data_IF_143253642527
#
_entry.id   IF_143253642527
#
_cell.length_a   1.000
_cell.length_b   1.000
_cell.length_c   1.000
_cell.angle_alpha   90.00
_cell.angle_beta   90.00
_cell.angle_gamma   90.00
#
_symmetry.space_group_name_H-M   'P 1'
#
loop_
_entity.id
_entity.type
_entity.pdbx_description
1 polymer ?
#
# COMPACT_ATOMS: atom_id res chain seq x y z
N UNK A 1 -15.73 92.74 12.59
CA UNK A 1 -15.55 91.79 13.61
C UNK A 1 -14.76 90.40 13.70
N UNK A 2 -13.67 90.24 13.97
CA UNK A 2 -12.79 89.00 14.02
C UNK A 2 -13.18 87.55 13.48
N UNK A 3 -12.32 87.04 12.54
CA UNK A 3 -11.59 86.18 12.26
C UNK A 3 -11.29 85.49 13.37
N UNK A 4 -11.89 84.18 13.32
CA UNK A 4 -11.17 83.02 14.51
C UNK A 4 -10.65 81.93 13.38
N UNK A 5 -9.36 81.08 13.83
CA UNK A 5 -8.69 80.71 13.55
C UNK A 5 -9.05 78.93 13.47
N UNK A 6 -8.14 78.57 12.83
CA UNK A 6 -8.80 76.61 12.10
C UNK A 6 -7.64 76.17 13.26
N UNK A 7 -8.41 75.21 14.04
CA UNK A 7 -7.25 74.48 15.01
C UNK A 7 -7.19 73.33 13.91
N UNK A 8 -5.36 73.03 13.83
CA UNK A 8 -5.48 71.74 12.86
C UNK A 8 -5.23 70.63 13.99
N UNK A 9 -6.08 70.37 14.58
CA UNK A 9 -6.16 68.95 15.45
C UNK A 9 -7.48 68.11 15.03
N UNK A 10 -8.26 67.87 14.42
CA UNK A 10 -9.60 67.59 14.12
C UNK A 10 -9.13 67.18 12.25
N UNK A 11 -8.40 67.26 11.78
CA UNK A 11 -8.25 66.19 10.29
C UNK A 11 -8.06 64.84 10.32
N UNK A 12 -8.05 63.80 12.00
CA UNK A 12 -8.14 62.42 11.43
C UNK A 12 -8.79 61.84 11.46
N UNK A 13 -9.90 62.55 11.59
CA UNK A 13 -11.43 61.25 11.84
C UNK A 13 -12.43 61.20 10.34
N UNK A 14 -12.07 61.59 9.73
CA UNK A 14 -13.00 61.60 8.17
C UNK A 14 -12.50 61.52 6.88
N UNK A 15 -12.09 60.21 7.08
CA UNK A 15 -11.60 59.36 4.96
C UNK A 15 -11.78 57.98 5.83
N UNK A 16 -13.28 57.69 6.49
CA UNK A 16 -13.39 56.15 6.43
C UNK A 16 -15.00 55.53 6.05
N UNK A 17 -15.13 56.54 5.04
CA UNK A 17 -16.95 56.71 4.89
C UNK A 17 -16.81 56.76 3.24
N UNK A 18 -16.41 55.62 2.12
CA UNK A 18 -16.63 55.60 0.80
C UNK A 18 -15.80 54.34 0.32
N UNK A 19 -16.24 53.42 -0.16
CA UNK A 19 -18.21 53.00 0.05
C UNK A 19 -17.76 51.17 0.05
N UNK A 20 -18.67 50.41 0.97
CA UNK A 20 -19.24 49.32 0.12
C UNK A 20 -20.99 49.58 0.63
N UNK A 21 -21.55 49.60 -0.75
CA UNK A 21 -23.00 49.28 -0.62
C UNK A 21 -23.12 48.58 -1.76
N UNK A 22 -23.83 47.63 -1.33
CA UNK A 22 -24.19 46.35 -2.47
C UNK A 22 -24.41 44.98 -1.56
N UNK A 23 -25.35 44.70 -1.03
CA UNK A 23 -26.35 43.37 -0.79
C UNK A 23 -25.44 41.89 -1.10
N UNK A 24 -26.44 41.41 0.04
CA UNK A 24 -26.29 40.04 0.37
C UNK A 24 -26.48 38.69 -0.74
N UNK A 25 -26.12 38.15 -0.70
CA UNK A 25 -26.79 36.14 -1.12
C UNK A 25 -25.72 35.31 -0.41
N UNK A 26 -26.68 34.63 0.90
CA UNK A 26 -25.84 33.66 1.38
C UNK A 26 -25.06 32.96 1.10
N UNK A 27 -24.01 32.30 2.45
CA UNK A 27 -23.37 31.14 2.32
C UNK A 27 -23.26 30.46 1.57
N UNK A 28 -22.29 29.98 1.15
CA UNK A 28 -21.87 28.54 1.15
C UNK A 28 -20.05 28.62 1.10
N UNK A 29 -19.44 28.39 2.24
CA UNK A 29 -17.86 28.27 2.51
C UNK A 29 -17.49 26.65 2.14
N UNK A 30 -17.73 26.70 0.52
CA UNK A 30 -16.41 25.18 0.37
C UNK A 30 -15.10 25.73 0.57
N UNK A 31 -14.74 24.94 1.58
CA UNK A 31 -13.56 24.78 1.95
C UNK A 31 -12.90 24.25 0.53
N UNK A 32 -12.28 25.04 -0.58
CA UNK A 32 -11.17 24.96 -1.53
C UNK A 32 -10.45 23.73 -0.92
N UNK A 33 -10.21 22.30 -1.40
CA UNK A 33 -8.42 21.88 -0.95
C UNK A 33 -7.72 22.63 -2.27
N UNK A 34 -6.34 22.57 -2.47
CA UNK A 34 -5.93 23.37 -3.20
C UNK A 34 -5.30 22.17 -4.09
N UNK A 35 -5.97 21.49 -4.56
CA UNK A 35 -5.85 21.01 -5.84
C UNK A 35 -4.83 21.81 -7.03
N UNK A 36 -3.74 21.90 -6.76
CA UNK A 36 -2.86 22.39 -7.84
C UNK A 36 -3.18 21.04 -9.04
N UNK A 37 -4.07 21.15 -9.88
CA UNK A 37 -3.96 20.96 -11.31
C UNK A 37 -3.20 21.48 -11.85
N UNK A 38 -1.65 22.04 -11.94
CA UNK A 38 -0.77 22.38 -12.65
C UNK A 38 -0.61 21.66 -14.08
N UNK A 39 -1.29 21.93 -15.16
CA UNK A 39 -0.66 20.93 -16.12
C UNK A 39 0.55 20.46 -16.81
N UNK A 40 1.90 21.49 -16.19
CA UNK A 40 3.30 21.41 -16.60
C UNK A 40 3.90 21.08 -15.37
N UNK A 41 3.79 20.56 -14.06
CA UNK A 41 4.98 19.29 -13.43
C UNK A 41 4.74 18.60 -13.78
N UNK A 42 5.71 17.63 -14.98
CA UNK A 42 6.01 16.23 -15.09
C UNK A 42 6.18 15.66 -13.22
N UNK A 43 5.78 14.77 -13.36
CA UNK A 43 5.89 13.71 -12.38
C UNK A 43 6.86 12.68 -12.12
N UNK A 44 7.92 11.99 -11.59
CA UNK A 44 8.47 11.26 -11.44
C UNK A 44 8.01 10.07 -11.48
N UNK A 45 8.27 9.30 -12.45
CA UNK A 45 8.31 7.40 -12.28
C UNK A 45 9.50 6.58 -11.88
N UNK A 46 9.67 6.17 -10.23
CA UNK A 46 10.60 5.58 -9.93
C UNK A 46 10.49 3.91 -10.47
N UNK A 47 11.08 3.64 -10.89
CA UNK A 47 11.34 2.15 -11.15
C UNK A 47 12.27 1.34 -9.56
N UNK A 48 11.67 0.10 -9.37
CA UNK A 48 12.14 -0.34 -8.27
C UNK A 48 12.81 -2.05 -9.20
N UNK A 49 14.19 -2.19 -8.73
CA UNK A 49 14.21 -3.22 -8.91
C UNK A 49 15.28 -3.97 -7.99
N UNK A 50 14.64 -5.75 -7.94
CA UNK A 50 15.10 -6.70 -6.97
C UNK A 50 16.41 -7.40 -7.47
N UNK A 51 17.58 -7.31 -7.11
CA UNK A 51 18.54 -7.94 -7.21
C UNK A 51 18.78 -9.50 -6.71
N UNK A 52 19.03 -10.14 -7.95
CA UNK A 52 19.10 -11.68 -7.36
C UNK A 52 20.37 -11.67 -5.55
N UNK A 53 20.25 -12.22 -5.12
CA UNK A 53 21.06 -13.18 -4.26
C UNK A 53 21.66 -14.17 -5.08
N UNK A 54 21.21 -15.68 -4.27
CA UNK A 54 21.74 -16.46 -4.80
C UNK A 54 20.52 -17.79 -5.81
N UNK A 55 19.75 -17.00 -5.19
CA UNK A 55 18.16 -17.70 -6.40
C UNK A 55 17.71 -16.80 -7.02
N UNK A 56 17.28 -17.20 -8.59
CA UNK A 56 16.64 -16.33 -9.54
C UNK A 56 15.20 -15.90 -8.77
N UNK A 57 14.85 -14.73 -8.80
CA UNK A 57 13.83 -13.96 -8.53
C UNK A 57 13.70 -13.56 -6.68
N UNK A 58 14.60 -14.23 -5.79
CA UNK A 58 14.95 -14.01 -4.30
C UNK A 58 15.04 -12.46 -3.72
N UNK A 59 15.13 -11.71 -4.26
CA UNK A 59 15.59 -10.57 -4.20
C UNK A 59 16.22 -10.17 -2.88
N UNK A 60 17.25 -10.81 -2.78
CA UNK A 60 18.18 -10.90 -1.86
C UNK A 60 19.56 -9.92 -1.86
N UNK A 61 19.94 -9.95 -3.10
CA UNK A 61 20.74 -9.00 -3.53
C UNK A 61 20.22 -7.28 -3.04
N UNK A 62 19.57 -7.01 -2.56
CA UNK A 62 19.02 -5.76 -2.52
C UNK A 62 18.28 -5.09 -3.57
N UNK A 63 17.84 -3.54 -3.89
CA UNK A 63 16.70 -2.65 -4.37
C UNK A 63 17.40 -1.76 -4.68
N UNK A 64 17.14 -1.77 -5.92
CA UNK A 64 18.24 -0.66 -6.63
C UNK A 64 16.58 -0.09 -7.10
N UNK A 65 16.97 1.94 -7.41
CA UNK A 65 16.02 2.40 -7.97
C UNK A 65 16.57 3.29 -8.46
N UNK A 66 15.33 3.81 -10.10
CA UNK A 66 15.94 4.75 -11.06
C UNK A 66 14.64 5.44 -11.31
N UNK A 67 14.70 7.15 -11.83
CA UNK A 67 13.52 7.85 -11.71
C UNK A 67 14.15 8.64 -13.06
N UNK A 68 12.68 8.73 -13.87
CA UNK A 68 12.09 8.56 -15.08
C UNK A 68 11.27 9.83 -15.06
N UNK A 69 11.21 10.89 -15.57
CA UNK A 69 9.59 11.53 -16.21
C UNK A 69 8.90 11.07 -16.58
N UNK A 70 7.53 11.41 -16.35
CA UNK A 70 5.81 10.55 -16.69
C UNK A 70 6.29 10.46 -18.55
N UNK A 71 6.79 11.44 -18.77
CA UNK A 71 6.83 11.67 -20.71
C UNK A 71 7.63 10.85 -20.74
N UNK A 72 9.24 10.22 -20.58
CA UNK A 72 10.35 9.21 -20.84
C UNK A 72 9.78 7.86 -20.10
N UNK A 73 8.81 7.79 -19.33
CA UNK A 73 8.61 6.29 -18.57
C UNK A 73 7.52 5.80 -19.84
N UNK A 74 6.65 6.88 -20.27
CA UNK A 74 5.66 6.51 -21.86
C UNK A 74 6.23 6.31 -23.31
N UNK A 75 7.79 6.95 -22.99
CA UNK A 75 8.40 6.81 -24.56
C UNK A 75 9.00 5.65 -24.71
N UNK A 76 8.37 4.28 -25.50
CA UNK A 76 9.34 2.90 -26.04
C UNK A 76 10.85 3.17 -26.14
N UNK A 77 11.26 4.13 -26.92
CA UNK A 77 12.56 4.55 -27.41
C UNK A 77 13.46 5.00 -26.40
N UNK A 78 13.14 4.96 -24.88
CA UNK A 78 13.89 5.21 -23.65
C UNK A 78 14.58 3.97 -22.61
N UNK A 79 15.25 3.49 -22.86
CA UNK A 79 16.06 2.89 -22.29
C UNK A 79 16.89 3.10 -20.83
N UNK A 80 16.36 2.33 -19.71
CA UNK A 80 16.91 2.34 -18.07
C UNK A 80 17.35 0.99 -17.75
N UNK A 81 18.46 1.12 -17.20
CA UNK A 81 19.24 0.18 -16.33
C UNK A 81 19.20 0.10 -15.01
N UNK A 82 18.40 -0.23 -14.23
CA UNK A 82 18.42 0.25 -12.85
C UNK A 82 19.67 -0.66 -11.76
N UNK A 83 20.00 -1.91 -12.57
CA UNK A 83 20.50 -3.04 -11.94
C UNK A 83 22.25 -2.45 -11.95
N UNK A 84 22.49 -1.53 -13.18
CA UNK A 84 23.85 -1.19 -13.49
C UNK A 84 23.96 0.72 -12.51
N UNK A 85 23.09 1.05 -13.50
CA UNK A 85 22.86 2.64 -12.51
C UNK A 85 22.37 3.30 -11.66
N UNK A 86 21.42 2.36 -11.06
CA UNK A 86 20.28 2.72 -10.12
C UNK A 86 21.08 3.29 -8.71
N UNK A 87 19.94 3.93 -7.93
CA UNK A 87 20.59 4.07 -6.32
C UNK A 87 20.04 2.98 -5.71
N UNK A 88 21.23 2.63 -4.83
CA UNK A 88 21.13 1.65 -3.67
C UNK A 88 19.82 1.98 -2.70
N UNK A 89 19.12 1.49 -2.83
CA UNK A 89 18.08 2.07 -1.43
C UNK A 89 18.46 0.97 -0.18
N UNK A 90 18.84 2.04 1.09
CA UNK A 90 19.41 1.13 2.30
C UNK A 90 18.24 0.52 2.91
N UNK A 91 18.57 -1.15 2.71
CA UNK A 91 17.88 -2.32 3.14
C UNK A 91 18.65 -3.76 3.23
N UNK A 92 19.04 -4.55 4.17
CA UNK A 92 19.57 -5.73 3.62
C UNK A 92 18.99 -7.04 2.72
N UNK A 93 18.23 -6.89 2.37
CA UNK A 93 17.12 -6.93 1.15
C UNK A 93 16.28 -6.65 0.42
N UNK A 94 15.46 -6.74 -0.31
CA UNK A 94 14.27 -6.09 -1.32
C UNK A 94 14.07 -4.94 0.15
N UNK A 95 13.87 -3.75 -0.32
CA UNK A 95 13.42 -2.62 0.29
C UNK A 95 12.14 -2.62 0.13
N UNK A 96 11.34 -2.22 1.43
CA UNK A 96 9.94 -1.90 1.44
C UNK A 96 9.59 -0.37 0.87
N UNK A 97 9.32 0.39 0.14
CA UNK A 97 9.53 1.47 -0.88
C UNK A 97 8.43 1.99 -0.64
N UNK A 98 7.81 3.34 -0.74
CA UNK A 98 6.71 3.99 -1.20
C UNK A 98 7.25 5.39 -1.21
N UNK A 99 6.43 5.78 -2.08
CA UNK A 99 6.95 7.59 -3.09
C UNK A 99 5.63 8.29 -2.56
N UNK A 100 5.55 9.51 -2.30
CA UNK A 100 4.63 10.68 -2.30
C UNK A 100 3.87 10.39 -3.37
N UNK A 101 2.64 11.17 -3.48
CA UNK A 101 1.76 11.33 -4.25
C UNK A 101 1.73 12.26 -5.78
N UNK A 102 3.06 12.87 -5.58
CA UNK A 102 3.68 13.74 -6.59
C UNK A 102 4.97 13.18 -7.55
N UNK A 103 5.41 11.71 -6.28
CA UNK A 103 6.78 11.02 -6.95
C UNK A 103 7.71 11.88 -6.69
N UNK A 104 7.67 13.16 -6.11
CA UNK A 104 8.83 14.22 -5.29
C UNK A 104 9.81 13.31 -4.65
N UNK A 105 9.07 12.63 -3.78
CA UNK A 105 9.45 11.73 -2.35
C UNK A 105 10.06 10.12 -2.58
N UNK A 106 10.82 9.79 -2.38
CA UNK A 106 10.77 8.17 -1.50
C UNK A 106 11.15 8.07 -0.35
N UNK A 107 10.25 7.27 0.61
CA UNK A 107 10.59 6.99 1.84
C UNK A 107 10.78 5.86 1.67
N UNK A 108 11.45 5.09 2.85
CA UNK A 108 11.98 4.02 3.00
C UNK A 108 12.14 3.85 4.54
N UNK A 109 11.70 2.11 4.45
CA UNK A 109 11.97 1.36 6.35
C UNK A 109 12.68 0.00 5.64
N UNK A 110 14.33 0.40 6.08
CA UNK A 110 15.14 -0.85 5.97
C UNK A 110 14.85 -2.03 7.15
N UNK A 111 15.47 -2.72 5.92
CA UNK A 111 14.21 -4.30 6.14
C UNK A 111 15.99 -5.00 7.21
N UNK A 112 15.98 -5.63 7.91
CA UNK A 112 16.85 -6.34 8.81
C UNK A 112 18.04 -5.70 8.75
N UNK A 113 18.76 -6.15 9.35
CA UNK A 113 20.45 -5.65 9.82
C UNK A 113 20.91 -4.97 10.68
N UNK A 114 21.90 -4.27 10.62
CA UNK A 114 22.40 -3.18 11.45
C UNK A 114 21.29 -1.80 11.72
N UNK A 115 20.91 -1.50 9.97
CA UNK A 115 20.34 -0.28 9.83
C UNK A 115 18.82 -0.91 9.83
N UNK A 116 17.98 -1.80 10.39
CA UNK A 116 16.69 -2.36 9.94
C UNK A 116 15.88 -2.03 11.36
N UNK A 117 14.93 -1.15 10.27
CA UNK A 117 13.76 -0.52 10.98
C UNK A 117 14.06 0.84 11.20
N UNK A 118 14.84 1.24 10.31
CA UNK A 118 15.25 2.98 10.29
C UNK A 118 14.15 3.43 8.96
N UNK A 119 13.81 4.43 9.49
CA UNK A 119 12.71 5.18 8.57
C UNK A 119 13.72 6.12 8.01
N UNK A 120 13.88 6.35 6.48
CA UNK A 120 14.53 7.23 5.63
C UNK A 120 13.79 7.94 4.84
N UNK A 121 14.12 9.20 3.91
CA UNK A 121 13.02 9.66 3.24
C UNK A 121 14.02 9.86 2.19
N UNK A 122 14.04 10.92 0.99
CA UNK A 122 14.97 10.90 -0.34
C UNK A 122 13.96 12.13 -1.32
N UNK A 123 14.42 13.10 -1.99
CA UNK A 123 14.04 14.13 -2.57
C UNK A 123 14.65 13.33 -4.11
N UNK A 124 13.71 13.32 -5.01
CA UNK A 124 13.82 12.72 -6.17
C UNK A 124 13.95 13.37 -6.94
N UNK A 125 15.21 13.70 -7.76
CA UNK A 125 16.00 14.76 -8.85
C UNK A 125 16.07 14.17 -9.87
N UNK A 126 15.82 12.85 -10.40
CA UNK A 126 15.54 12.36 -11.73
C UNK A 126 16.88 11.30 -11.79
N UNK A 127 16.73 10.29 -12.47
CA UNK A 127 17.81 9.32 -13.11
C UNK A 127 18.17 8.50 -11.17
N UNK A 128 19.76 8.16 -11.30
CA UNK A 128 20.02 8.45 -9.93
C UNK A 128 19.94 8.43 -8.73
N UNK A 129 19.67 9.99 -8.85
CA UNK A 129 19.72 11.32 -7.82
C UNK A 129 18.80 10.86 -6.53
N UNK A 130 19.02 10.62 -5.64
CA UNK A 130 17.85 10.43 -4.54
C UNK A 130 18.58 10.91 -3.10
N UNK A 131 18.83 12.21 -3.12
CA UNK A 131 19.16 12.95 -2.33
C UNK A 131 18.35 12.97 -0.70
N UNK A 132 18.86 12.45 0.55
CA UNK A 132 18.99 12.35 1.53
C UNK A 132 17.94 13.40 2.42
N UNK A 133 16.48 13.40 2.63
CA UNK A 133 15.99 14.72 3.31
C UNK A 133 15.20 14.34 4.47
N UNK A 134 15.69 15.43 5.44
CA UNK A 134 15.27 14.95 7.02
C UNK A 134 16.20 14.11 8.03
N UNK A 135 15.45 13.45 9.08
CA UNK A 135 15.98 12.75 9.85
C UNK A 135 16.09 11.69 9.97
N UNK A 136 17.42 11.18 10.14
CA UNK A 136 16.23 9.42 10.32
C UNK A 136 16.45 9.29 11.71
N UNK A 137 15.24 7.89 11.44
CA UNK A 137 14.08 7.53 12.90
C UNK A 137 14.49 6.14 12.89
N UNK A 138 14.85 5.57 14.42
CA UNK A 138 15.06 4.47 14.34
C UNK A 138 13.70 3.93 14.85
N UNK A 139 12.79 2.92 14.59
CA UNK A 139 11.57 2.37 14.97
C UNK A 139 11.81 1.02 15.52
N UNK A 140 12.79 0.18 15.01
CA UNK A 140 13.47 -0.81 15.54
C UNK A 140 13.11 -1.01 17.06
N UNK A 141 13.06 0.11 17.82
CA UNK A 141 12.60 -0.51 19.30
C UNK A 141 10.91 -1.02 20.02
N UNK A 142 10.09 -0.71 18.98
CA UNK A 142 9.30 -0.78 18.64
C UNK A 142 8.21 -1.57 17.55
N UNK A 143 8.92 -1.65 17.09
CA UNK A 143 8.35 -2.74 15.94
C UNK A 143 9.30 -3.92 15.72
N UNK A 144 10.65 -4.01 16.06
CA UNK A 144 11.72 -4.69 15.47
C UNK A 144 12.94 -4.11 14.18
N UNK A 145 13.29 -5.01 13.75
CA UNK A 145 14.21 -4.25 12.27
C UNK A 145 13.77 -5.10 11.19
N UNK A 146 12.26 -5.72 11.43
CA UNK A 146 11.95 -6.25 10.19
C UNK A 146 10.67 -5.99 9.92
N UNK A 147 9.79 -4.36 10.50
CA UNK A 147 8.37 -4.05 10.56
C UNK A 147 7.70 -4.29 9.34
N UNK A 148 6.42 -4.23 9.18
CA UNK A 148 6.02 -4.50 8.04
C UNK A 148 5.36 -3.24 8.51
N UNK A 149 5.29 -2.24 6.86
CA UNK A 149 5.13 -0.54 7.11
C UNK A 149 4.66 -0.40 6.02
N UNK A 150 3.40 0.57 5.52
CA UNK A 150 2.97 1.06 4.68
C UNK A 150 3.18 2.66 4.98
N UNK A 151 2.83 3.68 3.81
CA UNK A 151 2.38 5.25 3.82
C UNK A 151 0.67 4.70 3.97
N UNK A 152 0.44 5.45 4.56
CA UNK A 152 -1.01 6.09 4.16
C UNK A 152 -1.78 6.85 3.35
N UNK A 153 -2.42 6.90 2.91
CA UNK A 153 -3.47 7.23 1.77
C UNK A 153 -4.11 8.58 2.28
N UNK A 154 -3.08 9.36 3.00
CA UNK A 154 -3.78 11.20 3.99
C UNK A 154 -3.03 12.05 3.33
N UNK A 155 -2.40 12.35 1.85
CA UNK A 155 -1.85 13.20 1.60
C UNK A 155 -0.52 12.96 2.00
N UNK A 156 0.48 12.17 1.66
CA UNK A 156 1.48 11.51 2.71
C UNK A 156 1.80 12.35 3.93
N UNK A 157 1.37 12.34 4.99
CA UNK A 157 1.55 12.60 5.61
C UNK A 157 1.65 11.53 7.02
N UNK A 158 1.22 10.56 6.63
CA UNK A 158 1.74 9.54 7.71
C UNK A 158 2.04 7.94 7.23
N UNK A 159 2.86 7.21 8.30
CA UNK A 159 3.12 6.19 7.49
C UNK A 159 3.18 5.36 8.91
N UNK A 160 2.82 3.92 8.57
CA UNK A 160 2.03 3.19 9.74
C UNK A 160 3.24 1.98 9.34
N UNK A 161 3.91 1.34 10.34
CA UNK A 161 4.40 0.67 10.91
C UNK A 161 4.20 -0.95 11.95
N UNK A 162 3.83 -2.01 11.45
CA UNK A 162 3.40 -2.95 12.99
C UNK A 162 4.11 -4.14 12.80
N UNK A 163 3.40 -4.75 13.72
CA UNK A 163 4.64 -6.30 14.04
C UNK A 163 3.35 -6.74 14.84
N UNK A 164 3.38 -8.39 15.19
CA UNK A 164 2.78 -9.55 15.42
C UNK A 164 3.79 -10.29 16.60
N UNK A 165 3.71 -10.29 17.40
CA UNK A 165 4.45 -11.75 18.11
C UNK A 165 3.50 -12.69 18.65
N UNK A 166 3.60 -13.92 19.17
CA UNK A 166 2.84 -15.28 19.33
C UNK A 166 3.10 -15.68 20.15
N UNK A 167 2.75 -16.23 21.45
CA UNK A 167 2.86 -17.02 22.63
C UNK A 167 1.40 -18.35 23.01
N UNK A 168 2.23 -19.45 23.32
CA UNK A 168 1.34 -20.55 23.30
C UNK A 168 0.92 -20.39 25.24
N UNK A 169 -0.17 -20.09 25.07
CA UNK A 169 -0.66 -20.19 26.89
C UNK A 169 -1.22 -21.51 26.97
N UNK A 170 -0.92 -21.99 28.20
CA UNK A 170 -0.95 -23.10 28.86
C UNK A 170 -1.84 -23.03 30.09
N UNK A 171 -3.10 -23.62 30.46
CA UNK A 171 -3.48 -23.71 32.05
C UNK A 171 -2.80 -24.21 33.22
N UNK A 172 -3.40 -24.75 34.20
CA UNK A 172 -2.88 -24.98 35.83
C UNK A 172 -2.37 -26.72 35.44
N UNK A 173 -3.04 -27.75 33.97
CA UNK A 173 -2.74 -28.84 34.39
C UNK A 173 -1.91 -28.72 33.21
N UNK A 174 -1.35 -28.11 32.10
CA UNK A 174 -0.06 -28.07 31.00
C UNK A 174 -1.02 -28.13 29.87
N UNK A 175 -2.78 -28.21 29.84
CA UNK A 175 -3.06 -28.41 28.41
C UNK A 175 -3.31 -26.78 27.76
N UNK A 176 -3.17 -26.81 26.70
CA UNK A 176 -3.22 -25.29 25.71
C UNK A 176 -4.59 -25.10 25.87
N UNK A 177 -4.21 -23.60 26.45
CA UNK A 177 -5.81 -22.55 26.41
C UNK A 177 -6.03 -21.51 24.88
N UNK A 178 -4.47 -21.12 24.39
CA UNK A 178 -4.82 -20.60 23.68
C UNK A 178 -3.34 -19.86 23.12
N UNK A 179 -3.18 -18.98 22.07
CA UNK A 179 -2.01 -18.68 21.17
C UNK A 179 -2.48 -17.37 21.53
N UNK A 180 -1.63 -16.53 22.66
CA UNK A 180 -1.60 -15.13 22.68
C UNK A 180 -1.01 -14.03 21.31
N UNK A 181 -1.70 -13.70 20.75
CA UNK A 181 -1.67 -12.82 19.91
C UNK A 181 -1.05 -11.17 20.08
N UNK A 182 0.28 -10.44 20.50
CA UNK A 182 0.24 -9.26 20.90
C UNK A 182 1.02 -8.54 19.11
N UNK A 183 -0.01 -7.20 19.38
CA UNK A 183 0.52 -6.58 18.06
C UNK A 183 1.13 -5.23 18.65
N UNK A 184 2.16 -4.78 17.82
CA UNK A 184 2.44 -3.56 17.90
C UNK A 184 2.37 -2.29 17.13
N UNK A 185 1.71 -1.36 16.89
CA UNK A 185 1.60 -0.10 15.80
C UNK A 185 2.31 1.30 16.30
N UNK A 186 3.32 1.36 15.08
CA UNK A 186 3.72 2.65 14.91
C UNK A 186 3.43 3.79 14.28
N UNK A 187 2.94 5.00 14.26
CA UNK A 187 2.62 6.02 13.48
C UNK A 187 3.57 6.62 13.28
N UNK A 188 3.94 7.09 12.08
CA UNK A 188 5.33 8.29 11.38
C UNK A 188 4.56 9.55 11.00
N UNK A 189 4.96 10.84 11.49
CA UNK A 189 5.29 11.75 10.56
C UNK A 189 6.20 11.60 9.88
N UNK A 190 5.85 11.64 8.58
CA UNK A 190 6.55 11.49 6.96
C UNK A 190 7.32 12.77 6.68
N UNK A 191 6.27 13.93 6.73
CA UNK A 191 6.59 15.30 6.73
C UNK A 191 8.18 15.81 7.46
N UNK A 192 7.99 15.20 9.45
CA UNK A 192 8.58 15.89 9.87
C UNK A 192 9.93 15.10 10.07
N UNK A 193 9.43 13.63 9.86
CA UNK A 193 10.70 12.54 10.41
C UNK A 193 10.77 12.10 11.75
N UNK A 194 9.35 11.77 12.41
CA UNK A 194 9.36 11.53 14.00
C UNK A 194 8.39 10.77 14.00
N UNK A 195 8.33 9.83 14.88
CA UNK A 195 7.56 8.96 15.55
C UNK A 195 6.21 10.26 16.33
N UNK A 196 5.04 9.81 15.98
CA UNK A 196 3.78 10.12 16.11
C UNK A 196 2.84 9.56 17.53
N UNK A 197 3.07 8.23 17.49
CA UNK A 197 2.20 7.61 18.62
C UNK A 197 2.67 5.68 18.40
N UNK A 198 2.79 5.26 19.55
CA UNK A 198 3.01 4.02 19.68
C UNK A 198 1.85 3.37 20.79
N UNK A 199 1.29 1.99 20.00
CA UNK A 199 0.73 1.64 21.25
C UNK A 199 0.93 -0.42 20.68
N UNK A 200 0.75 -0.90 21.87
CA UNK A 200 0.73 -2.27 21.84
C UNK A 200 -0.50 -3.10 22.45
N UNK A 201 -1.26 -3.95 22.09
CA UNK A 201 -2.21 -4.76 21.96
C UNK A 201 -2.09 -6.85 22.54
N UNK A 202 -3.31 -6.84 23.07
CA UNK A 202 -3.49 -8.46 23.20
C UNK A 202 -4.37 -8.51 22.13
N UNK A 203 -4.63 -9.10 21.37
CA UNK A 203 -5.35 -8.78 19.93
C UNK A 203 -6.37 -10.44 20.26
N UNK A 204 -7.36 -10.53 20.61
CA UNK A 204 -7.85 -12.04 20.59
C UNK A 204 -8.91 -12.35 19.62
N UNK A 205 -9.10 -13.77 19.37
CA UNK A 205 -9.79 -14.21 18.28
C UNK A 205 -11.05 -14.75 18.95
N UNK A 206 -12.51 -14.92 18.77
CA UNK A 206 -13.84 -15.61 19.59
C UNK A 206 -13.12 -16.97 20.14
N UNK A 207 -13.68 -17.04 21.48
CA UNK A 207 -13.12 -18.24 22.16
C UNK A 207 -13.16 -19.77 21.93
N UNK A 208 -14.16 -19.65 20.64
CA UNK A 208 -14.00 -21.03 19.69
C UNK A 208 -12.85 -21.36 19.38
N UNK A 209 -12.66 -20.31 18.24
CA UNK A 209 -11.14 -19.92 17.34
C UNK A 209 -10.00 -20.55 18.03
N UNK A 210 -9.86 -19.40 19.20
CA UNK A 210 -8.75 -19.68 19.91
C UNK A 210 -8.68 -21.19 20.72
N UNK A 211 -9.91 -21.59 21.57
CA UNK A 211 -9.73 -22.98 21.89
C UNK A 211 -8.95 -23.82 20.75
N UNK A 212 -9.84 -24.14 19.36
CA UNK A 212 -9.54 -25.03 18.20
C UNK A 212 -8.28 -24.64 17.69
N UNK A 213 -7.06 -23.78 18.21
CA UNK A 213 -5.89 -23.72 18.10
C UNK A 213 -5.69 -22.35 17.41
N UNK A 214 -6.34 -21.51 16.70
CA UNK A 214 -6.56 -20.37 15.79
C UNK A 214 -6.00 -19.10 16.23
N UNK A 215 -5.49 -18.56 15.60
CA UNK A 215 -4.74 -17.11 15.96
C UNK A 215 -3.64 -16.57 15.02
N UNK A 216 -4.09 -15.26 15.20
CA UNK A 216 -3.03 -14.11 14.43
C UNK A 216 -1.99 -14.33 14.30
N UNK A 217 -1.24 -14.44 13.01
CA UNK A 217 0.16 -15.41 13.13
C UNK A 217 0.93 -14.31 12.26
N UNK A 218 0.10 -13.40 11.16
CA UNK A 218 0.98 -11.80 10.59
C UNK A 218 -0.10 -11.05 10.74
N UNK A 219 0.08 -9.88 11.02
CA UNK A 219 -0.80 -8.72 10.25
C UNK A 219 0.32 -7.62 9.35
N UNK A 220 0.14 -6.97 8.24
CA UNK A 220 0.49 -6.38 7.33
C UNK A 220 -0.67 -5.23 6.84
N UNK A 221 -0.26 -3.97 6.20
CA UNK A 221 -0.98 -3.48 5.35
C UNK A 221 -1.85 -2.36 5.81
N UNK A 222 -1.84 -1.87 7.02
CA UNK A 222 -2.99 -0.99 7.96
C UNK A 222 -3.15 0.57 6.83
N UNK A 223 -4.46 0.43 6.86
CA UNK A 223 -4.99 1.54 5.71
C UNK A 223 -6.09 2.30 6.71
N UNK A 224 -5.96 3.84 6.63
CA UNK A 224 -7.12 4.48 6.96
C UNK A 224 -8.64 4.22 6.49
N UNK A 225 -9.64 4.68 6.99
CA UNK A 225 -11.11 4.29 6.60
C UNK A 225 -11.24 6.57 6.23
N UNK A 226 -12.26 6.06 5.96
CA UNK A 226 -12.88 7.48 4.99
C UNK A 226 -12.71 8.92 5.78
N UNK A 227 -13.25 8.11 7.12
CA UNK A 227 -13.05 9.42 8.11
C UNK A 227 -12.46 9.81 8.80
N UNK A 228 -11.45 8.71 8.72
CA UNK A 228 -9.53 9.01 9.40
C UNK A 228 -9.61 8.53 10.82
N UNK A 229 -10.72 7.88 11.20
CA UNK A 229 -10.72 8.16 12.73
C UNK A 229 -10.76 6.43 12.59
N UNK A 230 -10.41 5.47 12.03
CA UNK A 230 -9.81 4.09 12.19
C UNK A 230 -8.84 3.91 11.11
N UNK A 231 -8.47 2.68 11.60
CA UNK A 231 -7.14 2.45 11.28
C UNK A 231 -7.41 -0.05 11.17
N UNK A 232 -7.48 -0.12 10.04
CA UNK A 232 -7.83 -1.28 9.93
C UNK A 232 -6.45 -2.15 9.40
N UNK A 233 -6.39 -3.24 9.53
CA UNK A 233 -5.02 -3.88 9.85
C UNK A 233 -5.16 -5.09 9.28
N UNK A 234 -4.96 -5.68 8.01
CA UNK A 234 -5.07 -6.78 7.64
C UNK A 234 -4.35 -8.00 8.35
N UNK A 235 -5.01 -9.25 8.57
CA UNK A 235 -4.40 -10.44 8.77
C UNK A 235 -4.31 -11.50 8.52
N UNK A 236 -3.52 -12.31 9.38
CA UNK A 236 -3.19 -13.96 8.44
C UNK A 236 -4.10 -14.77 10.09
N UNK A 237 -4.50 -15.57 9.52
CA UNK A 237 -4.64 -16.50 10.52
C UNK A 237 -3.34 -17.88 10.41
N UNK A 238 -3.10 -18.36 11.62
CA UNK A 238 -2.45 -20.06 11.55
C UNK A 238 -3.04 -20.59 12.44
N UNK A 239 -3.10 -22.08 12.68
CA UNK A 239 -3.18 -22.98 13.67
C UNK A 239 -2.43 -23.53 14.28
N UNK A 240 -2.55 -24.01 15.49
CA UNK A 240 -1.66 -24.89 16.31
C UNK A 240 -2.52 -26.22 16.73
N UNK A 241 -2.19 -27.61 16.90
CA UNK A 241 -2.99 -28.44 17.56
C UNK A 241 -3.04 -28.74 18.65
N UNK A 242 -4.34 -27.85 19.46
CA UNK A 242 -4.66 -27.74 20.71
C UNK A 242 -3.89 -29.49 22.02
N UNK A 243 -3.85 -30.46 21.36
CA UNK A 243 -3.59 -31.17 21.95
C UNK A 243 -1.80 -31.54 22.35
N UNK A 244 -1.14 -30.79 20.97
CA UNK A 244 0.15 -30.60 21.50
C UNK A 244 0.96 -29.40 20.85
N UNK A 245 0.12 -28.72 20.54
CA UNK A 245 0.63 -26.96 20.37
C UNK A 245 1.44 -26.79 19.52
N UNK A 246 1.70 -27.59 18.61
CA UNK A 246 2.44 -27.92 17.35
C UNK A 246 1.52 -27.66 15.89
N UNK A 247 2.26 -26.18 15.28
CA UNK A 247 1.67 -26.43 13.78
C UNK A 247 1.02 -27.44 13.40
N UNK A 248 -0.37 -26.58 12.60
CA UNK A 248 -1.00 -27.30 12.07
C UNK A 248 -1.45 -26.65 10.88
N UNK A 249 -1.15 -27.78 9.71
CA UNK A 249 -0.78 -26.54 8.27
C UNK A 249 -2.12 -27.77 7.47
N UNK A 250 -2.77 -28.22 8.26
CA UNK A 250 -3.92 -29.05 7.05
C UNK A 250 -5.23 -29.11 8.19
N UNK A 251 -5.48 -27.44 7.74
CA UNK A 251 -6.91 -26.88 9.00
C UNK A 251 -8.09 -26.29 7.79
N UNK A 252 -9.04 -25.90 8.29
CA UNK A 252 -10.22 -25.52 7.50
C UNK A 252 -9.94 -23.63 7.23
N UNK A 253 -9.47 -23.11 6.15
CA UNK A 253 -9.65 -21.61 6.13
C UNK A 253 -10.74 -20.90 6.87
N UNK A 254 -10.81 -20.33 7.58
CA UNK A 254 -11.57 -19.68 8.22
C UNK A 254 -11.54 -18.08 7.55
N UNK A 255 -13.30 -17.49 7.43
CA UNK A 255 -13.26 -16.37 7.25
C UNK A 255 -12.72 -15.07 7.31
N UNK A 256 -12.35 -14.32 6.26
CA UNK A 256 -11.22 -13.33 6.50
C UNK A 256 -11.18 -12.43 7.81
N UNK A 257 -10.11 -12.05 7.90
CA UNK A 257 -10.02 -11.46 9.31
C UNK A 257 -9.03 -9.85 9.15
N UNK A 258 -9.62 -8.95 9.79
CA UNK A 258 -9.00 -7.42 9.64
C UNK A 258 -9.25 -6.76 11.35
N UNK A 259 -7.97 -6.44 11.59
CA UNK A 259 -7.93 -5.78 13.07
C UNK A 259 -8.61 -4.18 12.66
N UNK A 260 -9.53 -3.91 13.35
CA UNK A 260 -10.03 -2.26 14.10
C UNK A 260 -9.01 -1.54 15.05
N UNK A 261 -8.99 -0.25 15.36
CA UNK A 261 -8.18 -0.14 15.84
C UNK A 261 -8.68 1.74 15.67
N UNK A 262 -9.33 2.53 17.07
CA UNK A 262 -9.22 3.93 16.73
C UNK A 262 -8.68 4.66 16.04
N UNK A 263 -8.16 5.35 15.63
CA UNK A 263 -7.13 6.71 15.33
C UNK A 263 -7.50 7.81 15.43
N UNK A 264 -6.08 8.64 15.77
CA UNK A 264 -4.88 8.38 16.08
C UNK A 264 -4.54 7.79 16.97
N UNK A 265 -5.60 7.42 18.02
CA UNK A 265 -5.00 6.99 19.54
C UNK A 265 -4.07 5.55 18.93
N UNK A 266 -4.89 4.83 18.77
CA UNK A 266 -4.22 3.16 17.83
C UNK A 266 -4.69 2.50 19.29
N UNK A 267 -6.41 3.22 19.75
CA UNK A 267 -7.18 2.03 21.24
C UNK A 267 -8.47 1.46 20.58
N UNK A 268 -8.33 0.61 21.50
CA UNK A 268 -9.82 -0.33 21.17
C UNK A 268 -10.00 -1.07 19.80
N UNK A 269 -8.95 -2.05 20.06
CA UNK A 269 -8.41 -3.54 19.14
C UNK A 269 -9.80 -4.24 19.30
N UNK A 270 -10.50 -3.94 17.97
CA UNK A 270 -11.07 -5.22 17.68
C UNK A 270 -11.15 -5.96 16.63
N UNK A 271 -11.68 -7.40 16.26
CA UNK A 271 -11.19 -8.27 14.62
C UNK A 271 -12.75 -8.08 14.19
N UNK A 272 -12.75 -7.97 12.78
CA UNK A 272 -13.97 -8.35 12.13
C UNK A 272 -13.89 -9.28 11.25
N UNK A 273 -14.92 -10.27 10.81
CA UNK A 273 -14.68 -11.02 9.68
C UNK A 273 -15.54 -11.17 8.46
N UNK A 274 -15.06 -11.36 7.51
CA UNK A 274 -15.94 -11.88 6.28
C UNK A 274 -16.42 -13.03 6.70
N UNK A 275 -17.74 -12.71 6.11
CA UNK A 275 -18.94 -14.09 5.41
C UNK A 275 -18.48 -14.97 4.18
N UNK A 276 -17.84 -13.98 3.68
CA UNK A 276 -17.66 -14.40 1.94
C UNK A 276 -16.45 -14.55 1.61
N UNK A 277 -15.26 -13.59 1.67
CA UNK A 277 -14.14 -14.09 1.42
C UNK A 277 -13.34 -14.71 2.71
N UNK A 278 -12.55 -15.59 2.46
CA UNK A 278 -11.75 -16.49 3.15
C UNK A 278 -10.25 -16.45 3.08
N UNK A 279 -9.55 -16.52 4.67
CA UNK A 279 -8.20 -16.56 4.44
C UNK A 279 -7.65 -15.53 4.45
N UNK A 280 -6.72 -14.64 4.31
CA UNK A 280 -5.62 -13.61 4.39
C UNK A 280 -5.41 -12.26 3.99
N UNK A 281 -5.86 -11.41 4.40
CA UNK A 281 -5.62 -9.99 4.15
C UNK A 281 -4.45 -9.06 4.13
N UNK A 282 -3.83 -9.62 4.64
CA UNK A 282 -2.82 -9.26 5.01
C UNK A 282 -1.89 -8.91 4.01
N UNK A 283 -2.02 -9.25 2.79
CA UNK A 283 -1.15 -9.17 1.68
C UNK A 283 -0.11 -9.73 1.56
N UNK A 284 1.15 -9.76 0.47
CA UNK A 284 2.39 -9.82 0.87
C UNK A 284 3.27 -8.84 -0.18
N UNK A 285 3.93 -7.85 0.62
CA UNK A 285 4.97 -6.88 0.18
C UNK A 285 4.32 -5.65 -0.71
N UNK A 286 3.16 -5.71 -1.25
CA UNK A 286 2.20 -5.48 -1.57
C UNK A 286 1.09 -4.43 -0.90
N UNK A 287 0.52 -3.16 -0.77
CA UNK A 287 -0.38 -3.11 -0.33
C UNK A 287 -1.94 -3.96 -0.96
N UNK A 288 -2.21 -3.86 -0.49
CA UNK A 288 -3.31 -4.60 0.12
C UNK A 288 -4.78 -4.50 0.18
N UNK A 289 -4.76 -2.98 0.82
CA UNK A 289 -6.03 -1.94 1.02
C UNK A 289 -5.85 -1.16 0.72
N UNK A 290 -7.77 -0.64 0.13
CA UNK A 290 -7.21 0.78 -0.39
C UNK A 290 -8.61 1.39 0.33
N UNK A 291 -8.84 2.75 0.51
CA UNK A 291 -9.95 3.87 0.19
C UNK A 291 -10.29 4.20 -0.78
N UNK A 292 -11.75 3.72 -0.70
CA UNK A 292 -12.05 4.24 -2.30
C UNK A 292 -14.52 4.90 -2.24
N UNK A 293 -14.28 6.03 -2.21
CA UNK A 293 -15.93 6.53 -2.11
C UNK A 293 -16.36 6.28 -0.81
N UNK A 294 -15.61 6.10 0.03
CA UNK A 294 -16.04 6.31 1.39
C UNK A 294 -16.08 4.78 1.92
N UNK A 295 -15.57 3.86 1.38
CA UNK A 295 -15.53 2.48 2.26
C UNK A 295 -13.81 1.93 1.55
N UNK A 296 -13.24 1.00 2.77
CA UNK A 296 -11.69 0.43 2.31
C UNK A 296 -12.49 -0.76 1.68
N UNK A 297 -11.45 -1.42 0.31
CA UNK A 297 -11.82 -2.36 -0.19
C UNK A 297 -10.31 -3.47 -0.08
N UNK A 298 -10.38 -4.18 0.33
CA UNK A 298 -9.00 -5.44 0.65
C UNK A 298 -8.82 -6.55 0.26
N UNK A 299 -8.29 -6.93 -0.38
CA UNK A 299 -8.11 -8.27 -1.33
C UNK A 299 -7.75 -9.36 -0.43
N UNK A 300 -8.49 -9.90 -0.66
CA UNK A 300 -7.91 -11.43 0.95
C UNK A 300 -7.13 -12.27 -0.35
N UNK A 301 -6.34 -13.58 0.33
CA UNK A 301 -4.93 -14.26 -0.50
C UNK A 301 -5.36 -15.91 0.51
N UNK A 302 -4.98 -16.48 -0.34
CA UNK A 302 -5.46 -18.48 0.14
C UNK A 302 -6.50 -18.77 0.02
N UNK A 303 -7.97 -18.08 -0.63
CA UNK A 303 -8.99 -18.84 0.01
C UNK A 303 -9.38 -19.70 -1.03
N UNK A 304 -9.94 -20.86 -0.47
CA UNK A 304 -10.10 -21.91 -1.71
C UNK A 304 -10.84 -21.46 -2.43
N UNK A 305 -11.63 -21.00 -2.86
CA UNK A 305 -12.66 -20.58 -3.85
C UNK A 305 -11.95 -19.16 -4.59
N UNK A 306 -11.26 -19.07 -4.75
CA UNK A 306 -10.49 -17.75 -5.22
C UNK A 306 -10.16 -16.60 -4.86
N UNK A 307 -9.18 -15.96 -4.93
CA UNK A 307 -9.54 -14.43 -3.98
C UNK A 307 -10.75 -13.61 -4.48
N UNK A 308 -11.27 -12.72 -3.63
CA UNK A 308 -12.03 -11.71 -3.61
C UNK A 308 -11.56 -10.38 -3.24
N UNK A 309 -12.27 -9.41 -4.10
CA UNK A 309 -11.92 -7.86 -3.26
C UNK A 309 -13.67 -7.91 -2.07
N UNK A 310 -12.89 -7.68 -0.91
CA UNK A 310 -14.00 -7.20 0.29
C UNK A 310 -13.88 -5.93 0.11
N UNK A 311 -15.11 -5.85 0.89
CA UNK A 311 -15.51 -4.09 1.37
C UNK A 311 -15.74 -4.23 3.00
N UNK A 312 -15.27 -2.86 3.31
CA UNK A 312 -15.54 -2.39 4.46
C UNK A 312 -16.26 -1.23 4.51
N UNK A 313 -17.40 -0.88 5.23
CA UNK A 313 -18.30 0.47 5.08
C UNK A 313 -18.14 1.26 6.37
N UNK A 314 -19.03 2.20 6.65
CA UNK A 314 -18.49 3.16 7.83
C UNK A 314 -19.47 2.88 9.12
N UNK A 315 -20.09 1.97 9.04
CA UNK A 315 -19.90 0.99 10.21
C UNK A 315 -18.88 0.02 10.83
N UNK A 316 -17.60 0.24 10.00
CA UNK A 316 -16.07 -0.44 10.06
C UNK A 316 -16.55 -1.97 10.46
N UNK A 317 -17.31 -2.97 9.59
CA UNK A 317 -17.79 -4.45 9.36
C UNK A 317 -17.78 -4.53 8.10
N UNK A 318 -17.05 -5.91 7.39
CA UNK A 318 -17.60 -6.08 6.32
C UNK A 318 -18.88 -6.19 5.52
N UNK A 319 -18.80 -5.36 4.33
CA UNK A 319 -19.75 -5.75 3.48
C UNK A 319 -19.97 -7.17 2.90
N UNK A 320 -20.80 -7.77 3.51
CA UNK A 320 -20.62 -9.52 2.70
C UNK A 320 -21.54 -9.40 1.78
N UNK A 321 -22.46 -8.33 1.36
CA UNK A 321 -23.63 -8.28 0.32
C UNK A 321 -22.80 -7.64 -0.86
N UNK A 322 -21.41 -7.18 -0.45
CA UNK A 322 -20.31 -7.03 -2.11
C UNK A 322 -19.24 -8.24 -2.44
N UNK A 323 -20.09 -8.87 -3.05
CA UNK A 323 -19.41 -10.68 -3.83
C UNK A 323 -18.59 -9.95 -4.60
N UNK A 324 -17.20 -9.59 -4.71
CA UNK A 324 -16.48 -9.36 -6.04
C UNK A 324 -15.51 -10.89 -5.63
N UNK A 325 -15.74 -11.69 -6.51
CA UNK A 325 -14.99 -13.08 -6.66
C UNK A 325 -13.86 -12.71 -8.11
N UNK A 326 -12.73 -13.52 -7.77
CA UNK A 326 -11.79 -12.98 -9.07
C UNK A 326 -12.05 -14.34 -10.02
N UNK A 327 -11.95 -15.33 -9.51
CA UNK A 327 -12.50 -16.84 -10.11
C UNK A 327 -13.64 -16.71 -11.30
N UNK A 328 -14.85 -16.32 -10.76
CA UNK A 328 -16.11 -15.78 -11.56
C UNK A 328 -15.88 -14.77 -12.33
N UNK A 329 -14.97 -13.91 -12.29
CA UNK A 329 -14.94 -12.60 -12.86
C UNK A 329 -13.79 -12.54 -14.46
N UNK A 330 -13.15 -13.28 -14.07
CA UNK A 330 -11.70 -13.82 -14.85
C UNK A 330 -12.34 -15.22 -15.65
N UNK A 331 -12.70 -15.98 -15.34
CA UNK A 331 -13.63 -17.20 -15.85
C UNK A 331 -12.03 -18.26 -15.47
N UNK A 332 -11.17 -18.13 -14.52
CA UNK A 332 -10.08 -18.86 -13.79
C UNK A 332 -11.02 -19.88 -12.84
N UNK A 333 -9.69 -20.86 -12.31
CA UNK A 333 -9.53 -21.25 -11.18
C UNK A 333 -8.32 -21.07 -9.88
N UNK A 334 -8.68 -20.99 -8.73
CA UNK A 334 -7.90 -20.78 -8.16
C UNK A 334 -7.05 -19.33 -7.92
N UNK A 335 -7.56 -18.08 -8.48
CA UNK A 335 -7.17 -17.14 -8.91
C UNK A 335 -6.51 -16.17 -7.55
N UNK A 336 -4.94 -16.18 -7.12
CA UNK A 336 -4.49 -15.59 -5.97
C UNK A 336 -4.17 -13.89 -6.69
N UNK A 337 -4.72 -13.16 -5.44
CA UNK A 337 -4.45 -11.32 -5.63
C UNK A 337 -2.48 -11.50 -5.14
N UNK A 338 -1.57 -10.76 -6.45
CA UNK A 338 -0.67 -10.32 -5.22
C UNK A 338 -0.34 -9.49 -5.11
N UNK A 339 -0.64 -8.37 -5.76
CA UNK A 339 -0.79 -6.72 -5.52
C UNK A 339 -1.85 -6.42 -6.55
N UNK A 340 -2.40 -4.92 -6.11
CA UNK A 340 -3.34 -4.19 -7.01
C UNK A 340 -3.42 -2.66 -6.32
N UNK A 341 -3.85 -2.03 -7.33
CA UNK A 341 -4.14 -0.78 -6.99
C UNK A 341 -5.59 0.08 -7.62
N UNK A 342 -6.39 0.53 -6.86
CA UNK A 342 -7.42 1.50 -7.93
C UNK A 342 -7.09 2.82 -8.13
N UNK A 343 -7.69 3.21 -8.93
CA UNK A 343 -7.63 4.92 -9.60
C UNK A 343 -8.85 4.80 -8.87
N UNK A 344 -9.16 6.63 -8.84
CA UNK A 344 -10.12 7.28 -8.46
C UNK A 344 -11.48 6.95 -8.99
N UNK A 345 -11.77 6.13 -10.46
CA UNK A 345 -12.89 6.09 -10.90
C UNK A 345 -14.01 4.88 -10.60
N UNK A 346 -13.00 3.82 -9.34
CA UNK A 346 -13.30 3.19 -9.07
C UNK A 346 -13.12 1.63 -9.99
N UNK A 347 -11.73 2.33 -11.06
CA UNK A 347 -11.52 1.05 -11.44
C UNK A 347 -9.98 0.89 -11.10
N UNK A 348 -9.14 -0.58 -11.12
CA UNK A 348 -7.92 -0.86 -10.60
C UNK A 348 -7.51 -2.37 -11.63
N UNK A 349 -5.97 -2.05 -11.38
CA UNK A 349 -5.14 -2.60 -11.74
C UNK A 349 -4.75 -4.04 -11.05
N UNK A 350 -5.26 -5.38 -11.06
CA UNK A 350 -4.26 -6.58 -10.07
C UNK A 350 -3.48 -7.46 -10.99
N UNK A 351 -2.29 -7.54 -9.90
CA UNK A 351 -1.39 -8.86 -10.53
C UNK A 351 -2.41 -9.86 -9.37
N UNK A 352 -2.43 -10.82 -10.47
CA UNK A 352 -2.89 -11.88 -9.93
C UNK A 352 -1.93 -13.08 -10.70
N UNK A 353 -1.87 -14.74 -9.99
CA UNK A 353 -2.00 -15.75 -10.52
C UNK A 353 -2.99 -17.07 -10.65
N UNK A 354 -3.57 -17.64 -11.33
CA UNK A 354 -4.33 -18.79 -10.99
C UNK A 354 -3.32 -20.54 -10.98
N UNK A 355 -4.41 -21.28 -10.89
CA UNK A 355 -4.23 -22.62 -10.61
C UNK A 355 -3.04 -23.20 -12.46
N UNK A 356 -3.91 -22.71 -13.34
CA UNK A 356 -3.13 -22.81 -14.68
C UNK A 356 -2.09 -21.99 -14.72
N UNK A 357 -1.65 -20.77 -13.72
CA UNK A 357 -0.30 -20.52 -14.52
C UNK A 357 0.91 -21.64 -14.74
N UNK A 358 1.72 -21.78 -15.74
CA UNK A 358 2.98 -22.18 -15.64
C UNK A 358 4.00 -21.77 -14.32
N UNK A 359 4.52 -22.68 -14.12
CA UNK A 359 6.11 -22.62 -12.94
C UNK A 359 7.24 -22.02 -14.08
N UNK A 360 7.06 -21.10 -13.81
CA UNK A 360 8.79 -19.93 -14.57
C UNK A 360 9.82 -20.71 -13.47
N UNK A 361 11.14 -19.90 -13.84
CA UNK A 361 12.29 -20.06 -12.70
C UNK A 361 11.96 -19.43 -11.31
N UNK A 362 11.36 -18.62 -11.05
CA UNK A 362 10.81 -17.85 -9.57
C UNK A 362 9.74 -18.35 -8.66
N UNK A 363 9.09 -19.24 -9.62
CA UNK A 363 7.48 -19.65 -9.45
C UNK A 363 6.54 -19.24 -10.32
N UNK A 364 5.17 -19.49 -9.71
CA UNK A 364 3.87 -19.65 -10.98
C UNK A 364 4.30 -17.98 -11.56
N UNK A 365 3.79 -18.05 -12.67
CA UNK A 365 3.62 -16.72 -13.40
C UNK A 365 2.41 -16.10 -13.11
N UNK A 366 2.98 -15.02 -12.93
CA UNK A 366 1.81 -13.72 -12.92
C UNK A 366 1.26 -12.66 -14.31
N UNK A 367 0.12 -12.56 -14.02
CA UNK A 367 -0.83 -11.85 -14.93
C UNK A 367 -1.11 -10.51 -14.52
N UNK A 368 -1.38 -9.71 -14.94
CA UNK A 368 -2.19 -8.24 -14.89
C UNK A 368 -3.70 -8.44 -15.16
N UNK A 369 -4.74 -7.61 -14.93
CA UNK A 369 -6.72 -7.55 -14.75
C UNK A 369 -6.36 -6.33 -14.50
N UNK A 370 -7.76 -5.40 -15.67
CA UNK A 370 -8.13 -4.40 -15.19
C UNK A 370 -9.63 -4.82 -14.73
N UNK A 371 -10.08 -4.55 -13.36
CA UNK A 371 -11.10 -4.63 -12.88
C UNK A 371 -11.97 -3.39 -12.44
N UNK A 372 -13.59 -3.48 -12.37
CA UNK A 372 -14.37 -2.52 -11.98
C UNK A 372 -14.58 -3.00 -11.10
N UNK A 373 -14.61 -2.41 -9.77
CA UNK A 373 -14.92 -2.31 -7.97
C UNK A 373 -16.53 -2.43 -8.04
N UNK A 374 -16.96 -1.37 -9.05
CA UNK A 374 -18.53 -1.31 -9.11
C UNK A 374 -19.59 -2.18 -9.53
N UNK A 375 -18.77 -2.73 -10.63
CA UNK A 375 -19.53 -3.35 -11.39
C UNK A 375 -19.14 -4.93 -11.12
N UNK A 376 -18.14 -5.25 -10.05
CA UNK A 376 -17.60 -6.49 -9.81
C UNK A 376 -17.30 -7.07 -10.67
N UNK A 377 -16.28 -6.55 -11.72
CA UNK A 377 -16.28 -7.29 -12.92
C UNK A 377 -14.32 -7.56 -13.20
N UNK A 378 -13.73 -8.09 -13.72
CA UNK A 378 -11.96 -8.33 -14.49
C UNK A 378 -12.40 -8.66 -15.49
N UNK A 379 -10.83 -8.22 -16.27
CA UNK A 379 -10.50 -8.45 -17.90
C UNK A 379 -9.01 -8.86 -17.58
N UNK A 380 -8.71 -9.83 -18.12
CA UNK A 380 -7.08 -10.34 -18.63
C UNK A 380 -6.71 -8.86 -19.18
N UNK A 381 -5.60 -8.53 -19.32
CA UNK A 381 -4.90 -7.32 -19.95
C UNK A 381 -3.91 -8.25 -20.88
N UNK A 382 -4.29 -8.15 -22.36
CA UNK A 382 -4.01 -8.96 -23.19
C UNK A 382 -2.98 -8.76 -23.94
N UNK A 383 -3.07 -7.33 -23.67
CA UNK A 383 -1.85 -5.80 -24.26
C UNK A 383 -0.51 -6.25 -24.09
N UNK A 384 -0.04 -6.58 -22.25
CA UNK A 384 1.26 -6.95 -21.91
C UNK A 384 1.32 -8.83 -22.21
N UNK A 385 2.55 -8.34 -22.74
CA UNK A 385 3.08 -10.31 -23.25
C UNK A 385 3.45 -10.82 -22.00
N UNK A 386 2.79 -12.31 -22.37
CA UNK A 386 3.24 -13.70 -21.91
C UNK A 386 4.73 -13.70 -21.42
N UNK A 387 4.80 -14.29 -20.37
CA UNK A 387 6.16 -14.92 -20.30
C UNK A 387 5.94 -15.98 -19.13
N UNK A 388 6.19 -16.99 -19.21
CA UNK A 388 6.25 -17.81 -17.72
C UNK A 388 6.91 -17.93 -16.73
N UNK A 389 8.02 -17.01 -17.20
CA UNK A 389 9.04 -16.43 -15.92
C UNK A 389 8.75 -15.09 -15.75
N UNK A 390 7.64 -14.60 -15.87
CA UNK A 390 6.99 -13.43 -15.18
C UNK A 390 6.28 -13.76 -13.89
N UNK A 391 7.15 -13.10 -12.84
CA UNK A 391 7.05 -13.28 -11.46
C UNK A 391 6.85 -12.41 -10.69
N UNK A 392 5.56 -12.59 -9.94
CA UNK A 392 4.99 -11.06 -9.39
C UNK A 392 4.17 -11.11 -7.91
N UNK A 393 5.11 -12.59 -7.76
CA UNK A 393 4.84 -12.96 -5.55
C UNK A 393 5.63 -11.91 -5.16
N UNK A 394 6.42 -10.90 -5.30
CA UNK A 394 7.54 -10.06 -4.67
C UNK A 394 7.27 -8.70 -5.53
N UNK A 395 5.92 -8.51 -5.88
CA UNK A 395 5.58 -7.35 -6.70
C UNK A 395 5.24 -6.34 -5.78
N UNK A 396 5.16 -5.07 -5.84
CA UNK A 396 5.24 -4.56 -4.58
C UNK A 396 4.82 -2.59 -4.79
N UNK A 397 4.78 -2.30 -5.97
CA UNK A 397 4.31 -0.52 -6.85
C UNK A 397 3.96 -0.44 -7.96
N UNK A 398 2.64 0.41 -7.98
CA UNK A 398 2.02 0.90 -8.82
C UNK A 398 1.84 2.50 -8.95
N UNK A 399 1.97 3.00 -10.04
CA UNK A 399 2.06 4.56 -9.86
C UNK A 399 0.23 4.63 -10.32
N UNK A 400 -0.45 6.01 -9.88
CA UNK A 400 -1.60 6.16 -10.62
C UNK A 400 -1.42 7.72 -10.62
N UNK A 401 -1.66 8.38 -12.22
CA UNK A 401 -1.48 9.75 -12.29
C UNK A 401 -2.79 9.75 -13.38
N UNK A 402 -3.86 10.46 -12.36
CA UNK A 402 -4.91 10.60 -13.10
C UNK A 402 -6.05 9.42 -13.42
N UNK A 403 -6.24 8.71 -14.81
CA UNK A 403 -6.73 7.57 -15.50
C UNK A 403 -5.50 6.66 -15.27
N UNK A 404 -4.48 6.72 -15.41
CA UNK A 404 -3.48 6.12 -16.28
C UNK A 404 -2.89 5.26 -14.48
N UNK A 405 -2.83 4.01 -15.07
CA UNK A 405 -1.56 2.79 -13.64
C UNK A 405 -0.56 3.17 -14.53
N UNK A 406 0.59 2.55 -13.95
CA UNK A 406 2.05 2.25 -14.73
C UNK A 406 2.10 1.34 -13.55
N UNK A 407 3.04 0.27 -14.31
CA UNK A 407 3.41 -0.71 -13.74
C UNK A 407 4.82 -1.49 -14.59
N UNK A 408 5.12 -2.35 -14.01
CA UNK A 408 6.11 -2.98 -14.85
C UNK A 408 6.13 -4.46 -15.49
N UNK A 409 6.49 -5.06 -15.96
CA UNK A 409 6.63 -6.25 -17.18
C UNK A 409 7.94 -6.89 -17.32
N UNK A 410 8.52 -7.58 -16.95
CA UNK A 410 9.97 -8.14 -17.11
C UNK A 410 10.01 -9.71 -16.49
N UNK A 411 10.19 -10.85 -17.60
CA UNK A 411 10.99 -12.01 -16.92
C UNK A 411 12.22 -11.79 -15.84
N UNK A 412 11.93 -12.83 -15.22
CA UNK A 412 12.82 -12.78 -14.28
C UNK A 412 14.62 -13.07 -15.29
N UNK A 413 15.13 -12.35 -15.52
CA UNK A 413 16.63 -12.38 -15.50
C UNK A 413 16.35 -11.44 -17.03
N UNK A 414 15.60 -11.38 -17.74
CA UNK A 414 15.41 -10.64 -18.72
C UNK A 414 14.88 -8.81 -19.14
N UNK A 415 14.64 -8.62 -20.20
CA UNK A 415 14.52 -7.21 -20.43
C UNK A 415 13.25 -7.19 -20.40
N UNK A 416 12.57 -5.94 -19.92
CA UNK A 416 11.01 -5.80 -19.65
C UNK A 416 10.75 -4.42 -20.59
N UNK A 417 9.26 -3.68 -19.82
CA UNK A 417 8.89 -2.70 -19.96
C UNK A 417 8.07 -1.56 -19.05
N UNK A 418 8.03 -0.68 -19.03
CA UNK A 418 6.89 0.11 -18.07
C UNK A 418 5.76 -0.09 -19.20
N UNK A 419 4.09 0.06 -18.58
CA UNK A 419 3.84 0.26 -19.07
C UNK A 419 2.44 0.46 -18.61
N UNK A 420 1.57 0.93 -19.28
CA UNK A 420 0.61 2.33 -18.83
C UNK A 420 -0.41 1.79 -19.32
N UNK A 421 -1.96 1.32 -18.36
CA UNK A 421 -3.04 0.88 -18.32
C UNK A 421 -4.07 2.38 -18.29
N UNK A 422 -4.68 2.98 -19.29
CA UNK A 422 -5.80 4.07 -18.83
C UNK A 422 -6.80 3.13 -18.62
N UNK A 423 -7.48 3.50 -17.66
CA UNK A 423 -8.44 2.58 -16.61
C UNK A 423 -9.81 3.26 -17.32
N UNK A 424 -10.31 4.18 -18.20
CA UNK A 424 -11.51 4.32 -18.48
C UNK A 424 -11.83 3.87 -19.81
N UNK A 425 -10.53 3.44 -20.96
CA UNK A 425 -10.81 2.81 -22.27
C UNK A 425 -10.23 1.39 -22.29
N UNK A 426 -8.92 0.95 -20.92
CA UNK A 426 -8.58 -0.01 -21.09
C UNK A 426 -7.28 -0.46 -22.05
N UNK A 427 -7.26 0.82 -22.84
CA UNK A 427 -6.03 1.13 -23.39
C UNK A 427 -4.58 0.68 -23.01
N UNK A 428 -3.62 0.27 -23.63
CA UNK A 428 -2.27 0.05 -22.83
C UNK A 428 -1.50 0.72 -23.29
N UNK A 429 -0.33 1.80 -23.06
CA UNK A 429 0.77 1.83 -23.89
C UNK A 429 2.01 1.02 -23.07
N UNK A 430 2.96 0.65 -24.14
CA UNK A 430 3.88 0.34 -24.04
C UNK A 430 5.31 1.43 -23.43
N UNK A 431 5.49 1.79 -22.69
CA UNK A 431 6.52 2.39 -22.35
C UNK A 431 7.72 2.06 -22.63
N UNK A 432 8.80 2.62 -21.46
CA UNK A 432 10.38 2.77 -21.74
C UNK A 432 10.79 1.13 -21.43
N UNK A 433 12.21 0.89 -22.01
CA UNK A 433 12.70 -0.20 -21.63
C UNK A 433 13.17 -0.12 -20.39
N UNK A 434 13.11 -1.34 -19.74
CA UNK A 434 13.73 -2.06 -18.22
C UNK A 434 14.59 -2.83 -18.87
N UNK A 435 16.02 -2.38 -19.01
CA UNK A 435 17.15 -3.40 -18.91
C UNK A 435 17.30 -4.37 -17.35
N UNK A 436 17.55 -5.51 -17.32
CA UNK A 436 17.99 -6.40 -16.54
C UNK A 436 19.04 -7.36 -16.81
N UNK A 437 19.21 -7.68 -15.47
CA UNK A 437 20.19 -8.68 -15.53
C UNK A 437 20.11 -9.76 -15.01
N UNK A 438 20.81 -11.21 -14.90
CA UNK A 438 20.58 -12.42 -14.67
C UNK A 438 19.64 -12.51 -13.74
N UNK A 439 19.02 -13.33 -13.78
CA UNK A 439 17.95 -13.67 -12.01
C UNK A 439 17.45 -12.78 -11.43
N UNK A 440 17.69 -11.78 -11.65
CA UNK A 440 16.94 -9.90 -10.94
C UNK A 440 15.27 -10.15 -11.58
N UNK A 441 14.90 -9.43 -10.91
CA UNK A 441 13.29 -9.01 -11.30
C UNK A 441 12.80 -7.65 -11.02
N UNK A 442 11.79 -6.88 -11.89
CA UNK A 442 11.45 -5.52 -11.29
C UNK A 442 9.90 -6.07 -10.27
N UNK A 443 10.31 -5.01 -9.23
CA UNK A 443 9.31 -4.85 -8.12
C UNK A 443 8.25 -4.24 -8.46
N UNK A 444 8.21 -3.10 -9.29
CA UNK A 444 7.01 -2.18 -9.61
C UNK A 444 7.54 -1.02 -9.95
N UNK A 445 6.92 0.35 -10.07
CA UNK A 445 6.79 1.66 -10.15
C UNK A 445 6.40 2.75 -8.53
N UNK A 446 6.78 3.83 -8.68
CA UNK A 446 6.96 4.31 -6.95
C UNK A 446 6.47 5.62 -7.40
#
# INVERSE_FOLDING_TARGET
MKRTFLNLKTFAAIVLTAGLIGACSSDDDTITTPGTDNPEETRWITVAGAKMGDNPGDGNGGTLIYSVSSDDAKDPTVSIEPFQNGFIAPSNRTARLQSSEDGNTIFNISYAGDTGGNYTKYTVEGGQTFTPTGTEVSIAPYVGTAPRWIKLFDGDQTGAAVYVSTEHEFDENDNYSRTEATIGVVTLDLVNSSIKEFQEHSVALSAEEEANGYYISRIDMPTLNAAGNKLYIGARLSKVNPATAENDSDYEILGSKTIVLDYPSLLNPSVITSAVGHGNTNGYRSINSFEYNGSVYQANQGDPEGSYILKIDADNEYDDAYEFNLDDALGVEGAYILAWRPAANGKAVIAYRHDGSVEGVAGAQGFFALADLNAKTAQKIEAIPYDPDFYLFQYQGFVVDGTEIYLTQAPVGQNGNIYIVDTETGEVTKGAELVNVAGSHFIGVF
#
